data_IF_324989826440
#
_entry.id   IF_324989826440
#
_cell.length_a   1.000
_cell.length_b   1.000
_cell.length_c   1.000
_cell.angle_alpha   90.00
_cell.angle_beta   90.00
_cell.angle_gamma   90.00
#
_symmetry.space_group_name_H-M   'P 1'
#
loop_
_entity.id
_entity.type
_entity.pdbx_description
1 polymer ?
#
# COMPACT_ATOMS: atom_id res chain seq x y z
N UNK A 1 15.31 16.30 -31.26
CA UNK A 1 16.39 15.04 -30.60
C UNK A 1 15.19 14.38 -30.10
N UNK A 2 15.35 12.81 -30.94
CA UNK A 2 14.47 11.98 -31.14
C UNK A 2 14.45 11.33 -29.60
N UNK A 3 13.36 10.80 -28.66
CA UNK A 3 13.88 10.12 -27.40
C UNK A 3 14.09 8.68 -27.57
N UNK A 4 15.11 8.27 -26.43
CA UNK A 4 14.85 6.52 -26.15
C UNK A 4 14.42 6.01 -26.66
N UNK A 5 12.94 6.78 -26.59
CA UNK A 5 11.37 5.65 -26.38
C UNK A 5 11.02 5.83 -28.08
N UNK A 6 10.97 6.90 -28.60
CA UNK A 6 10.61 7.11 -29.87
C UNK A 6 11.53 6.29 -30.80
N UNK A 7 12.73 6.13 -30.59
CA UNK A 7 13.79 5.27 -30.93
C UNK A 7 13.81 3.76 -31.18
N UNK A 8 12.83 3.27 -29.91
CA UNK A 8 12.69 1.96 -29.39
C UNK A 8 11.42 1.97 -30.42
N UNK A 9 10.78 2.40 -30.25
CA UNK A 9 9.03 2.43 -30.99
C UNK A 9 9.93 2.05 -32.98
N UNK A 10 9.99 2.96 -32.93
CA UNK A 10 10.82 3.14 -34.38
C UNK A 10 12.03 1.91 -34.91
N UNK A 11 12.54 1.54 -33.85
CA UNK A 11 13.42 0.15 -33.96
C UNK A 11 12.73 -1.72 -34.07
N UNK A 12 11.57 -0.89 -33.46
CA UNK A 12 10.60 -2.32 -33.36
C UNK A 12 9.33 -2.33 -34.56
N UNK A 13 9.03 -1.17 -35.01
CA UNK A 13 8.43 -0.81 -36.28
C UNK A 13 9.19 -1.10 -37.82
N UNK A 14 10.69 -0.93 -37.64
CA UNK A 14 11.15 -0.94 -38.96
C UNK A 14 11.61 -2.37 -38.89
N UNK A 15 12.29 -3.46 -38.03
CA UNK A 15 13.25 -4.42 -37.61
C UNK A 15 12.36 -5.78 -36.79
N UNK A 16 11.23 -5.09 -35.76
CA UNK A 16 10.89 -6.26 -35.20
C UNK A 16 12.11 -6.11 -33.45
N UNK A 17 12.98 -5.28 -34.05
CA UNK A 17 13.82 -5.18 -33.14
C UNK A 17 13.77 -3.98 -31.64
N UNK A 18 14.20 -3.99 -30.56
CA UNK A 18 13.84 -3.55 -29.51
C UNK A 18 14.93 -2.93 -28.83
N UNK A 19 16.07 -2.21 -28.69
CA UNK A 19 17.09 -1.63 -28.49
C UNK A 19 16.69 -0.96 -26.87
N UNK A 20 17.24 -1.44 -25.75
CA UNK A 20 17.24 -1.42 -24.65
C UNK A 20 18.04 -0.17 -23.63
N UNK A 21 19.11 -0.21 -24.22
CA UNK A 21 20.14 0.68 -24.18
C UNK A 21 20.29 1.75 -23.22
N UNK A 22 19.35 2.40 -23.00
CA UNK A 22 19.19 3.42 -22.47
C UNK A 22 17.72 3.88 -22.09
N UNK A 23 16.98 2.65 -21.45
CA UNK A 23 15.64 3.03 -20.45
C UNK A 23 15.60 2.27 -19.34
N UNK A 24 15.27 2.75 -18.48
CA UNK A 24 15.28 2.91 -17.10
C UNK A 24 14.56 1.28 -16.91
N UNK A 25 15.64 0.60 -16.07
CA UNK A 25 15.37 -1.24 -16.39
C UNK A 25 13.86 -1.59 -15.59
N UNK A 26 13.35 -0.82 -14.63
CA UNK A 26 11.57 -1.53 -14.30
C UNK A 26 10.61 -1.26 -15.90
N UNK A 27 11.23 -0.04 -16.93
CA UNK A 27 10.12 0.11 -17.95
C UNK A 27 11.08 -0.64 -18.83
N UNK A 28 11.82 -0.67 -18.93
CA UNK A 28 12.85 -1.91 -20.24
C UNK A 28 12.12 -3.38 -19.66
N UNK A 29 11.98 -3.44 -18.63
CA UNK A 29 11.25 -4.97 -18.05
C UNK A 29 9.75 -4.78 -18.26
N UNK A 30 9.09 -4.11 -18.13
CA UNK A 30 7.83 -3.64 -18.45
C UNK A 30 7.51 -4.12 -19.92
N UNK A 31 8.00 -3.24 -20.99
CA UNK A 31 8.10 -3.39 -22.04
C UNK A 31 8.40 -4.66 -22.45
N UNK A 32 9.37 -5.46 -22.79
CA UNK A 32 9.56 -6.24 -22.46
C UNK A 32 8.63 -7.69 -22.66
N UNK A 33 7.90 -7.16 -21.35
CA UNK A 33 6.20 -8.34 -20.95
C UNK A 33 5.49 -7.93 -22.10
N UNK A 34 5.34 -6.49 -22.37
CA UNK A 34 4.11 -5.76 -23.54
C UNK A 34 4.16 -6.16 -24.89
N UNK A 35 5.62 -6.63 -25.60
CA UNK A 35 5.98 -7.42 -26.52
C UNK A 35 6.05 -8.72 -26.82
N UNK A 36 6.34 -9.40 -25.42
CA UNK A 36 5.92 -10.88 -25.52
C UNK A 36 4.20 -11.52 -25.52
N UNK A 37 4.07 -10.60 -24.92
CA UNK A 37 2.09 -10.48 -25.16
C UNK A 37 1.12 -10.04 -25.93
N UNK A 38 2.56 -9.92 -27.36
CA UNK A 38 1.87 -9.34 -28.55
C UNK A 38 2.00 -8.15 -28.52
N UNK A 39 1.72 -7.18 -27.83
CA UNK A 39 1.06 -5.83 -27.82
C UNK A 39 1.86 -5.00 -28.92
N UNK A 40 1.29 -4.27 -29.95
CA UNK A 40 1.92 -3.34 -30.91
C UNK A 40 1.90 -1.65 -30.45
N UNK A 41 3.01 -1.24 -30.17
CA UNK A 41 3.21 0.00 -29.42
C UNK A 41 2.50 1.61 -30.03
N UNK A 42 2.45 1.05 -31.36
CA UNK A 42 1.68 2.44 -31.95
C UNK A 42 0.66 1.98 -32.56
N UNK A 43 -0.05 0.87 -32.55
CA UNK A 43 -1.81 0.74 -31.98
C UNK A 43 -2.00 1.65 -30.63
N UNK A 44 -3.66 1.84 -30.84
CA UNK A 44 -4.21 2.08 -29.85
C UNK A 44 -4.91 1.06 -28.61
N UNK A 45 -4.72 1.15 -27.14
CA UNK A 45 -4.70 -0.03 -26.43
C UNK A 45 -6.39 -0.51 -26.27
N UNK A 46 -6.37 -1.38 -26.14
CA UNK A 46 -7.71 -1.78 -26.29
C UNK A 46 -8.50 -1.66 -24.68
N UNK A 47 -9.64 -0.91 -24.90
CA UNK A 47 -10.98 -0.79 -23.79
C UNK A 47 -11.18 -1.60 -23.56
N UNK A 48 -10.86 -1.86 -22.35
CA UNK A 48 -11.63 -3.68 -21.78
C UNK A 48 -12.20 -2.66 -20.42
N UNK A 49 -13.76 -2.79 -20.30
CA UNK A 49 -14.44 -2.52 -19.04
C UNK A 49 -15.34 -3.91 -18.91
N UNK A 50 -14.75 -4.19 -17.16
CA UNK A 50 -16.24 -5.01 -17.43
C UNK A 50 -17.32 -5.08 -16.73
N UNK A 51 -18.23 -6.24 -16.92
CA UNK A 51 -19.25 -5.84 -17.06
C UNK A 51 -19.90 -5.03 -15.42
N UNK A 52 -21.14 -4.36 -15.64
CA UNK A 52 -21.97 -3.98 -14.43
C UNK A 52 -22.02 -4.94 -12.98
N UNK A 53 -22.57 -6.32 -13.31
CA UNK A 53 -22.58 -7.18 -12.57
C UNK A 53 -21.19 -7.15 -11.64
N UNK A 54 -20.03 -7.57 -12.55
CA UNK A 54 -18.56 -7.89 -11.90
C UNK A 54 -18.12 -7.15 -11.26
N UNK A 55 -17.96 -6.03 -11.56
CA UNK A 55 -17.68 -4.80 -10.57
C UNK A 55 -18.41 -4.47 -9.30
N UNK A 56 -19.89 -4.83 -9.54
CA UNK A 56 -20.54 -4.53 -8.53
C UNK A 56 -20.31 -5.70 -7.56
N UNK A 57 -19.87 -6.98 -7.66
CA UNK A 57 -19.27 -8.28 -6.89
C UNK A 57 -17.92 -7.80 -6.53
N UNK A 58 -16.64 -7.23 -7.55
CA UNK A 58 -15.84 -7.07 -7.23
C UNK A 58 -15.50 -5.75 -5.87
N UNK A 59 -16.49 -4.54 -6.15
CA UNK A 59 -17.11 -3.95 -5.06
C UNK A 59 -17.27 -4.07 -3.58
N UNK A 60 -18.44 -5.31 -3.77
CA UNK A 60 -18.63 -5.96 -2.09
C UNK A 60 -18.02 -6.95 -1.92
N UNK A 61 -17.03 -7.72 -2.21
CA UNK A 61 -15.87 -8.29 -1.87
C UNK A 61 -14.91 -7.22 -0.99
N UNK A 62 -14.48 -6.47 -1.45
CA UNK A 62 -13.43 -5.25 -1.18
C UNK A 62 -14.33 -3.67 -0.17
N UNK A 63 -15.51 -4.27 -0.11
CA UNK A 63 -16.34 -2.78 1.25
C UNK A 63 -15.55 -2.08 1.99
N UNK A 64 -15.23 -2.95 3.13
CA UNK A 64 -14.37 -2.79 3.80
C UNK A 64 -12.91 -1.85 3.15
N UNK A 65 -12.13 -2.07 2.33
CA UNK A 65 -11.10 -1.43 1.88
C UNK A 65 -11.57 -0.70 1.23
N UNK A 66 -12.79 -0.59 0.11
CA UNK A 66 -12.94 0.74 -0.29
C UNK A 66 -13.83 2.01 0.82
N UNK A 67 -14.54 1.59 1.78
CA UNK A 67 -14.85 2.45 2.93
C UNK A 67 -13.74 3.23 3.26
N UNK A 68 -12.58 2.17 3.68
CA UNK A 68 -11.11 2.87 4.00
C UNK A 68 -10.55 3.98 3.36
N UNK A 69 -10.51 3.27 1.85
CA UNK A 69 -9.58 3.78 0.80
C UNK A 69 -10.51 4.95 0.54
N UNK A 70 -11.79 5.47 0.74
CA UNK A 70 -12.67 6.49 0.07
C UNK A 70 -11.94 7.95 0.60
N UNK A 71 -11.79 7.78 2.09
CA UNK A 71 -11.21 8.92 2.94
C UNK A 71 -9.69 9.77 2.72
N UNK A 72 -8.64 8.10 2.00
CA UNK A 72 -7.80 8.40 2.04
C UNK A 72 -7.37 9.34 0.59
N UNK A 73 -8.00 9.12 -0.17
CA UNK A 73 -8.12 9.13 -1.66
C UNK A 73 -8.60 10.82 -1.93
N UNK A 74 -9.87 11.29 -0.89
CA UNK A 74 -10.18 12.23 -0.76
C UNK A 74 -9.02 13.06 0.18
N UNK A 75 -8.06 13.24 1.20
CA UNK A 75 -7.38 13.54 2.01
C UNK A 75 -6.36 13.63 1.02
N UNK A 76 -5.66 12.31 0.20
CA UNK A 76 -4.56 12.64 -1.09
C UNK A 76 -4.72 13.61 -2.21
N UNK A 77 -6.30 13.95 -2.83
CA UNK A 77 -6.77 14.75 -3.61
C UNK A 77 -6.51 16.31 -3.06
N UNK A 78 -6.81 16.57 -1.84
CA UNK A 78 -6.87 17.99 -1.18
C UNK A 78 -5.19 18.17 -0.99
N UNK A 79 -4.20 17.10 -0.87
CA UNK A 79 -2.67 17.59 -0.68
C UNK A 79 -2.15 17.53 -2.10
N UNK A 80 -2.59 17.13 -3.08
CA UNK A 80 -1.97 17.28 -4.47
C UNK A 80 -2.45 18.72 -4.73
N UNK A 81 -1.06 19.58 -5.17
CA UNK A 81 -1.39 20.78 -5.31
C UNK A 81 -1.52 21.26 -6.88
N UNK A 82 -2.73 21.83 -7.40
CA UNK A 82 -3.22 21.96 -8.94
C UNK A 82 -4.14 21.18 -9.33
N UNK A 83 -4.61 21.52 -10.88
CA UNK A 83 -5.51 21.00 -11.31
C UNK A 83 -5.10 19.71 -12.08
N UNK A 84 -5.88 19.26 -13.09
CA UNK A 84 -5.71 18.17 -14.02
C UNK A 84 -5.42 17.06 -13.18
N UNK A 85 -5.60 16.34 -11.82
CA UNK A 85 -5.66 15.15 -11.61
C UNK A 85 -6.45 14.24 -11.36
N UNK A 86 -6.45 13.07 -11.79
CA UNK A 86 -6.95 11.64 -11.29
C UNK A 86 -6.61 10.75 -10.41
N UNK A 87 -7.49 10.90 -9.27
CA UNK A 87 -7.09 9.75 -8.46
C UNK A 87 -7.92 8.31 -8.50
N UNK A 88 -7.57 6.74 -8.45
CA UNK A 88 -8.17 6.00 -9.05
C UNK A 88 -7.93 4.96 -7.69
N UNK A 89 -8.75 3.69 -7.15
CA UNK A 89 -8.53 2.83 -6.29
C UNK A 89 -9.07 1.74 -7.25
N UNK A 90 -7.73 0.80 -7.57
CA UNK A 90 -8.02 -0.31 -8.49
C UNK A 90 -7.69 -1.44 -7.67
N UNK A 91 -8.17 -2.73 -8.01
CA UNK A 91 -8.24 -3.73 -7.06
C UNK A 91 -7.16 -4.59 -7.81
N UNK A 92 -6.13 -5.85 -7.37
CA UNK A 92 -5.91 -6.89 -7.46
C UNK A 92 -5.24 -7.21 -8.86
N UNK A 93 -6.63 -6.88 -9.57
CA UNK A 93 -6.48 -7.39 -11.10
C UNK A 93 -6.32 -6.37 -12.02
N UNK A 94 -6.31 -5.10 -11.40
CA UNK A 94 -6.33 -3.90 -12.53
C UNK A 94 -7.19 -3.19 -12.27
N UNK A 95 -8.47 -3.69 -12.05
CA UNK A 95 -9.71 -3.24 -12.83
C UNK A 95 -10.17 -1.66 -11.66
N UNK A 96 -10.33 -0.60 -12.17
CA UNK A 96 -10.83 0.51 -11.58
C UNK A 96 -11.74 0.44 -11.13
N UNK A 97 -12.56 0.60 -9.10
CA UNK A 97 -13.07 0.24 -8.30
C UNK A 97 -13.76 1.76 -8.36
N UNK A 98 -13.12 2.86 -7.99
CA UNK A 98 -13.22 4.07 -7.66
C UNK A 98 -12.72 5.30 -7.92
N UNK A 99 -12.80 6.12 -7.98
CA UNK A 99 -12.01 7.20 -8.52
C UNK A 99 -12.62 8.48 -7.93
N UNK A 100 -11.89 9.75 -8.05
CA UNK A 100 -12.03 10.96 -7.34
C UNK A 100 -11.02 11.72 -9.15
N UNK A 101 -11.93 12.59 -9.84
CA UNK A 101 -11.23 13.32 -10.97
C UNK A 101 -11.76 14.79 -10.82
N UNK A 102 -10.98 16.08 -10.97
CA UNK A 102 -11.38 17.40 -11.56
C UNK A 102 -12.21 17.35 -12.90
N UNK A 103 -12.71 17.96 -13.19
CA UNK A 103 -13.61 18.59 -14.76
C UNK A 103 -12.32 18.18 -15.40
N UNK A 104 -11.35 18.88 -15.70
CA UNK A 104 -10.32 19.79 -16.34
C UNK A 104 -9.75 18.25 -17.05
N UNK A 105 -9.50 17.23 -15.75
CA UNK A 105 -8.69 15.98 -16.45
C UNK A 105 -10.31 14.82 -16.85
N UNK A 106 -11.50 15.43 -16.45
CA UNK A 106 -12.30 14.18 -16.69
C UNK A 106 -12.68 14.09 -18.40
N UNK A 107 -12.51 15.19 -19.01
CA UNK A 107 -12.65 15.87 -20.53
C UNK A 107 -11.39 15.31 -21.31
N UNK A 108 -10.22 14.75 -20.76
CA UNK A 108 -9.23 14.46 -21.31
C UNK A 108 -9.22 13.13 -22.11
N UNK A 109 -8.51 12.49 -23.05
CA UNK A 109 -8.48 11.36 -23.57
C UNK A 109 -7.85 10.39 -22.38
N UNK A 110 -7.09 10.22 -21.27
CA UNK A 110 -6.88 9.46 -20.02
C UNK A 110 -8.08 9.57 -19.17
N UNK A 111 -8.37 10.51 -19.11
CA UNK A 111 -9.87 10.93 -17.92
C UNK A 111 -11.42 10.48 -18.46
N UNK A 112 -10.90 9.79 -19.55
CA UNK A 112 -12.10 9.48 -20.28
C UNK A 112 -12.26 7.84 -20.18
N UNK A 113 -10.85 7.22 -19.96
CA UNK A 113 -10.53 5.67 -20.18
C UNK A 113 -10.35 5.28 -18.89
N UNK A 114 -10.14 6.20 -17.85
CA UNK A 114 -9.78 5.55 -16.25
C UNK A 114 -11.35 5.94 -15.60
N UNK A 115 -12.03 4.84 -15.83
CA UNK A 115 -13.22 4.89 -15.38
C UNK A 115 -13.96 3.35 -14.30
N UNK A 116 -14.61 3.62 -13.50
CA UNK A 116 -14.74 2.35 -12.78
C UNK A 116 -15.32 1.02 -13.62
N UNK A 117 -14.61 -0.07 -13.57
CA UNK A 117 -14.74 -1.04 -14.42
C UNK A 117 -13.45 -0.94 -15.59
N UNK A 118 -12.62 0.09 -15.65
CA UNK A 118 -12.04 -0.29 -16.70
C UNK A 118 -10.69 -1.04 -16.41
N UNK A 119 -9.98 -2.22 -16.99
CA UNK A 119 -8.74 -2.65 -16.61
C UNK A 119 -7.65 -1.93 -17.09
N UNK A 120 -6.48 -2.11 -16.23
CA UNK A 120 -5.13 -1.49 -16.64
C UNK A 120 -4.35 -2.15 -16.34
N UNK A 121 -4.05 -3.19 -16.11
CA UNK A 121 -3.67 -4.44 -16.28
C UNK A 121 -2.07 -3.87 -17.21
N UNK A 122 -0.96 -4.55 -17.35
CA UNK A 122 0.09 -4.51 -18.81
C UNK A 122 -0.44 -5.43 -19.85
N UNK A 123 -1.36 -6.38 -19.41
CA UNK A 123 -1.67 -7.03 -20.41
C UNK A 123 -2.85 -6.49 -21.63
N UNK A 124 -3.13 -5.74 -21.08
CA UNK A 124 -4.49 -4.64 -22.10
C UNK A 124 -3.84 -3.19 -22.25
N UNK A 125 -3.11 -2.62 -21.38
CA UNK A 125 -2.86 -1.30 -21.19
C UNK A 125 -1.49 -0.74 -21.67
N UNK A 126 -0.34 -2.37 -21.27
CA UNK A 126 1.23 -1.80 -21.68
C UNK A 126 1.23 -1.47 -20.96
N UNK A 127 2.57 -1.07 -20.53
CA UNK A 127 3.36 -0.29 -19.22
C UNK A 127 2.42 0.83 -18.74
N UNK A 128 2.15 1.17 -17.75
CA UNK A 128 1.48 2.28 -17.16
C UNK A 128 1.87 2.00 -15.06
N UNK A 129 1.59 2.81 -14.96
CA UNK A 129 2.36 3.25 -13.09
C UNK A 129 1.27 2.13 -12.73
N UNK A 130 0.28 1.51 -13.10
CA UNK A 130 -0.64 1.31 -12.05
C UNK A 130 -0.57 -0.91 -12.52
N UNK A 131 -0.45 -1.42 -13.91
CA UNK A 131 0.29 -2.65 -13.97
C UNK A 131 1.59 -2.87 -13.80
N UNK A 132 2.69 -1.65 -13.89
CA UNK A 132 3.89 -1.84 -13.20
C UNK A 132 3.79 -2.01 -11.49
N UNK A 133 3.14 -1.77 -10.72
CA UNK A 133 2.91 -1.59 -9.71
C UNK A 133 2.33 -2.50 -8.89
N UNK A 134 1.69 -3.47 -10.10
CA UNK A 134 0.79 -4.54 -9.90
C UNK A 134 2.05 -5.99 -9.66
N UNK A 135 3.01 -5.49 -10.96
CA UNK A 135 3.67 -6.76 -10.96
C UNK A 135 5.09 -6.60 -10.53
N UNK A 136 5.22 -5.55 -9.57
CA UNK A 136 6.43 -5.21 -9.15
C UNK A 136 6.34 -5.29 -7.37
N UNK A 137 4.87 -4.76 -6.82
CA UNK A 137 4.91 -5.37 -5.78
C UNK A 137 4.75 -3.57 -4.96
N UNK A 138 5.31 -2.70 -5.73
CA UNK A 138 6.51 -1.44 -5.43
C UNK A 138 6.28 -0.34 -6.23
N UNK A 139 5.84 0.58 -5.03
CA UNK A 139 5.47 2.07 -5.94
C UNK A 139 6.54 2.68 -7.32
N UNK A 140 5.38 2.83 -8.17
CA UNK A 140 5.96 2.77 -9.65
C UNK A 140 5.47 4.84 -10.25
N UNK A 141 6.49 5.07 -10.87
CA UNK A 141 5.92 6.29 -11.82
C UNK A 141 6.64 6.04 -13.04
N UNK A 142 5.16 6.49 -14.15
CA UNK A 142 5.51 5.65 -15.56
C UNK A 142 5.15 7.39 -16.01
N UNK A 143 6.12 7.70 -16.86
CA UNK A 143 5.56 9.47 -17.27
C UNK A 143 5.93 9.52 -18.74
N UNK A 144 5.01 9.85 -19.47
CA UNK A 144 5.11 10.43 -20.77
C UNK A 144 5.23 9.23 -21.37
N UNK A 145 6.34 9.36 -22.38
CA UNK A 145 6.76 8.17 -23.59
C UNK A 145 7.24 6.79 -22.51
N UNK A 146 7.43 6.74 -21.39
CA UNK A 146 8.14 5.67 -21.29
C UNK A 146 6.53 4.34 -20.86
N UNK A 147 5.53 5.23 -21.08
CA UNK A 147 4.11 4.34 -21.29
C UNK A 147 4.20 3.60 -22.65
N UNK A 148 3.76 2.36 -22.85
CA UNK A 148 4.27 1.55 -23.98
C UNK A 148 3.53 1.91 -25.29
N UNK A 149 2.19 2.53 -25.14
CA UNK A 149 1.22 2.96 -26.16
C UNK A 149 1.61 4.17 -26.93
N UNK A 150 1.97 4.83 -27.60
CA UNK A 150 2.43 6.14 -28.21
C UNK A 150 1.40 7.19 -27.97
N UNK A 151 0.30 7.20 -28.32
CA UNK A 151 -1.48 7.93 -27.55
C UNK A 151 -1.00 8.34 -26.44
N UNK A 152 -0.45 7.66 -25.24
CA UNK A 152 -0.56 7.66 -23.82
C UNK A 152 0.79 8.32 -23.24
N UNK A 153 1.30 8.92 -24.25
CA UNK A 153 3.26 9.71 -23.93
C UNK A 153 2.83 11.44 -23.50
N UNK A 154 1.45 11.66 -23.36
CA UNK A 154 1.35 13.20 -22.64
C UNK A 154 0.90 12.73 -21.08
N UNK A 155 0.38 11.58 -20.43
CA UNK A 155 0.16 11.36 -19.06
C UNK A 155 1.46 11.03 -18.20
N UNK A 156 1.55 11.73 -16.93
CA UNK A 156 1.84 10.84 -15.99
C UNK A 156 1.26 10.24 -14.86
N UNK A 157 1.41 8.89 -14.86
CA UNK A 157 1.25 7.86 -13.83
C UNK A 157 1.82 7.18 -12.96
N UNK A 158 1.38 7.72 -11.24
CA UNK A 158 1.89 6.98 -10.12
C UNK A 158 0.87 6.43 -9.51
N UNK A 159 1.99 4.78 -9.12
CA UNK A 159 0.80 4.12 -8.35
C UNK A 159 1.55 3.58 -7.36
N UNK A 160 0.97 3.45 -5.96
CA UNK A 160 1.66 2.64 -4.97
C UNK A 160 0.53 1.38 -4.74
N UNK A 161 0.92 0.43 -4.05
CA UNK A 161 0.65 -1.12 -4.12
C UNK A 161 -0.37 -1.07 -2.87
N UNK A 162 -1.10 -1.77 -2.36
CA UNK A 162 -1.65 -1.88 -1.00
C UNK A 162 -1.96 -3.35 -0.56
N UNK A 163 -0.98 -3.66 0.57
CA UNK A 163 -1.46 -4.94 1.20
C UNK A 163 -1.98 -5.04 2.26
N UNK A 164 -2.90 -6.15 2.63
CA UNK A 164 -3.43 -6.66 3.79
C UNK A 164 -2.49 -6.89 5.20
N UNK A 165 -3.08 -7.38 5.90
CA UNK A 165 -1.96 -7.87 7.02
C UNK A 165 -1.46 -9.10 7.04
N UNK A 166 -1.73 -9.40 6.18
CA UNK A 166 -1.52 -11.37 5.67
C UNK A 166 -0.14 -10.67 4.52
N UNK A 167 0.28 -9.97 4.41
CA UNK A 167 1.71 -9.07 3.18
C UNK A 167 0.36 -9.69 1.42
N UNK A 168 -0.75 -10.01 1.26
CA UNK A 168 -1.34 -10.68 0.02
C UNK A 168 -1.65 -8.94 -0.34
N UNK A 169 -1.66 -8.86 -2.31
CA UNK A 169 -1.92 -7.28 -2.74
C UNK A 169 -3.16 -7.35 -2.84
N UNK A 170 -4.17 -6.53 -2.07
CA UNK A 170 -5.58 -6.22 -2.31
C UNK A 170 -5.99 -5.42 -3.66
N UNK A 171 -5.41 -4.68 -3.88
CA UNK A 171 -5.43 -3.30 -4.76
C UNK A 171 -4.23 -1.91 -4.56
N UNK A 172 -4.41 -0.92 -5.23
CA UNK A 172 -3.78 0.10 -5.97
C UNK A 172 -4.33 1.06 -5.71
N UNK A 173 -3.32 2.55 -5.13
CA UNK A 173 -3.84 3.77 -5.26
C UNK A 173 -3.18 4.16 -6.48
N UNK A 174 -3.80 4.37 -7.59
CA UNK A 174 -3.09 5.71 -8.81
C UNK A 174 -3.58 7.15 -9.05
N UNK A 175 -2.73 7.99 -9.46
CA UNK A 175 -2.48 9.30 -9.22
C UNK A 175 -2.36 9.63 -10.94
N UNK A 176 -3.01 10.05 -12.07
CA UNK A 176 -2.65 10.03 -13.42
C UNK A 176 -2.80 11.77 -13.20
N UNK A 177 -1.96 12.31 -14.13
CA UNK A 177 -2.15 13.96 -14.69
C UNK A 177 -1.56 14.10 -16.17
N UNK A 178 -1.51 15.26 -16.17
CA UNK A 178 -1.39 15.33 -18.15
C UNK A 178 0.28 16.13 -17.62
N UNK A 179 0.59 16.33 -16.86
CA UNK A 179 2.09 17.07 -16.21
C UNK A 179 2.66 15.71 -16.81
N UNK A 180 3.92 15.64 -17.85
CA UNK A 180 4.88 15.39 -18.11
C UNK A 180 6.13 15.42 -17.65
N UNK A 181 6.41 15.80 -15.95
CA UNK A 181 7.09 16.00 -15.51
C UNK A 181 7.69 15.09 -14.51
N UNK A 182 8.38 14.12 -14.26
CA UNK A 182 8.76 13.29 -13.27
C UNK A 182 7.94 13.75 -11.79
N UNK A 183 6.64 13.44 -10.71
CA UNK A 183 6.32 14.02 -9.51
C UNK A 183 6.70 13.67 -8.38
N UNK A 184 8.00 13.61 -8.32
CA UNK A 184 8.83 12.40 -6.86
C UNK A 184 7.64 12.44 -5.73
N UNK A 185 7.17 13.78 -5.54
CA UNK A 185 7.12 14.18 -4.17
C UNK A 185 5.24 13.72 -4.14
N UNK A 186 4.91 13.54 -5.51
CA UNK A 186 3.30 13.04 -5.70
C UNK A 186 3.24 11.75 -5.02
N UNK A 187 4.52 10.66 -5.89
CA UNK A 187 4.69 9.27 -5.72
C UNK A 187 4.85 9.03 -4.05
N UNK A 188 5.82 9.92 -3.40
CA UNK A 188 5.69 9.86 -1.79
C UNK A 188 4.30 10.11 -1.44
N UNK A 189 3.40 11.07 -1.45
CA UNK A 189 2.04 10.98 -1.10
C UNK A 189 1.52 9.75 -1.23
N UNK A 190 0.84 9.42 -2.42
CA UNK A 190 0.66 8.33 -2.99
C UNK A 190 0.94 6.97 -2.39
N UNK A 191 1.99 7.01 -2.09
CA UNK A 191 2.70 5.93 -1.53
C UNK A 191 2.46 5.62 0.26
N UNK A 192 2.02 6.80 0.64
CA UNK A 192 1.81 7.15 1.91
C UNK A 192 0.15 6.90 2.44
N UNK A 193 -0.17 7.72 1.70
CA UNK A 193 -1.71 7.18 1.62
C UNK A 193 -2.19 5.37 1.14
N UNK A 194 -1.25 4.97 0.36
CA UNK A 194 -1.09 3.43 0.38
C UNK A 194 -1.03 3.00 1.68
N UNK A 195 0.38 3.12 2.79
CA UNK A 195 0.39 3.05 3.61
C UNK A 195 -0.45 3.24 5.17
N UNK A 196 -1.01 4.63 4.79
CA UNK A 196 -2.59 4.99 5.92
C UNK A 196 -3.36 3.53 5.69
N UNK A 197 -3.64 3.32 4.43
CA UNK A 197 -4.84 2.20 4.43
C UNK A 197 -4.41 1.05 5.03
N UNK A 198 -3.25 0.34 4.58
CA UNK A 198 -3.18 -0.64 5.19
C UNK A 198 -2.75 -0.92 6.65
N UNK A 199 -2.13 0.45 7.39
CA UNK A 199 -2.27 0.69 8.74
C UNK A 199 -3.80 0.47 9.47
N UNK A 200 -4.92 0.79 8.86
CA UNK A 200 -6.22 0.98 8.76
C UNK A 200 -6.87 -0.54 8.95
N UNK A 201 -6.45 -1.08 7.63
CA UNK A 201 -6.49 -2.51 7.71
C UNK A 201 -5.95 -2.90 9.03
N UNK A 202 -4.76 -3.05 8.86
CA UNK A 202 -4.21 -3.67 10.20
C UNK A 202 -4.74 -3.80 11.69
N UNK A 203 -5.36 -2.40 12.06
CA UNK A 203 -5.93 -1.83 12.87
C UNK A 203 -7.52 -2.67 12.84
N UNK A 204 -8.25 -2.78 12.05
CA UNK A 204 -9.62 -4.06 11.43
C UNK A 204 -9.17 -4.96 12.00
N UNK A 205 -8.04 -5.76 11.30
CA UNK A 205 -7.67 -6.87 11.56
C UNK A 205 -7.90 -7.73 12.45
N UNK A 206 -7.38 -6.43 13.41
CA UNK A 206 -6.85 -7.27 14.84
C UNK A 206 -7.64 -6.41 15.83
N UNK A 207 -8.63 -6.10 15.38
CA UNK A 207 -9.61 -5.70 16.76
C UNK A 207 -9.30 -5.88 18.06
N UNK A 208 -9.45 -6.91 18.47
CA UNK A 208 -9.69 -8.00 19.28
C UNK A 208 -8.54 -8.59 20.00
N UNK A 209 -7.23 -7.74 19.18
CA UNK A 209 -5.78 -8.66 19.59
C UNK A 209 -5.45 -7.25 20.30
N UNK A 210 -4.07 -7.35 21.05
CA UNK A 210 -3.16 -5.81 21.67
C UNK A 210 -2.38 -5.69 20.69
N UNK A 211 -2.42 -4.16 19.90
CA UNK A 211 -1.82 -4.15 19.38
C UNK A 211 -0.75 -2.98 19.71
N UNK A 212 0.37 -3.49 19.26
CA UNK A 212 1.60 -2.48 20.29
C UNK A 212 2.16 -1.54 19.08
N UNK A 213 2.18 -0.53 19.19
CA UNK A 213 3.20 0.78 18.20
C UNK A 213 3.80 0.65 19.12
N UNK A 214 5.07 0.80 18.08
CA UNK A 214 6.40 0.92 19.02
C UNK A 214 7.39 2.12 17.77
N UNK A 215 8.41 2.38 17.89
CA UNK A 215 9.17 3.31 17.38
C UNK A 215 11.12 3.65 18.43
N UNK A 216 11.78 3.51 17.82
CA UNK A 216 13.36 4.00 18.41
C UNK A 216 12.92 5.35 18.84
N UNK A 217 12.22 6.54 18.31
CA UNK A 217 11.82 7.28 18.91
C UNK A 217 10.60 7.63 19.28
N UNK A 218 10.53 7.83 21.08
CA UNK A 218 8.90 7.90 21.55
C UNK A 218 8.25 8.88 20.81
N UNK A 219 8.58 9.96 20.31
CA UNK A 219 7.82 10.99 19.10
C UNK A 219 6.88 10.65 18.38
N UNK A 220 7.88 9.97 17.56
CA UNK A 220 7.03 8.90 16.41
C UNK A 220 5.69 8.21 16.90
N UNK A 221 5.93 7.68 17.89
CA UNK A 221 4.62 6.55 18.28
C UNK A 221 2.91 7.03 18.05
N UNK A 222 3.09 8.41 17.77
CA UNK A 222 1.67 8.76 17.44
C UNK A 222 1.69 9.27 15.92
N UNK A 223 2.34 8.95 15.19
CA UNK A 223 2.76 9.41 14.06
C UNK A 223 2.43 8.36 12.85
N UNK A 224 2.10 8.49 11.42
CA UNK A 224 1.66 7.57 10.57
C UNK A 224 2.75 6.11 10.55
N UNK A 225 3.97 6.99 10.78
CA UNK A 225 5.19 6.03 10.44
C UNK A 225 5.58 4.95 11.36
N UNK A 226 4.65 5.00 12.49
CA UNK A 226 4.77 3.50 13.66
C UNK A 226 4.51 2.22 13.32
N UNK A 227 5.43 1.48 13.59
CA UNK A 227 5.89 -0.07 13.36
C UNK A 227 4.34 -0.52 14.40
N UNK A 228 3.61 -1.68 14.01
CA UNK A 228 2.36 -1.82 14.63
C UNK A 228 2.80 -3.36 14.53
N UNK A 229 2.58 -4.18 16.09
CA UNK A 229 2.62 -5.50 15.90
C UNK A 229 1.14 -6.01 16.31
N UNK A 230 0.88 -7.33 16.13
CA UNK A 230 -0.39 -7.48 17.08
C UNK A 230 -0.36 -9.06 17.75
N UNK A 231 -0.59 -9.07 18.85
CA UNK A 231 -0.73 -10.23 19.56
C UNK A 231 -2.18 -10.80 20.34
N UNK A 232 -1.84 -11.94 20.82
CA UNK A 232 -3.31 -12.95 21.28
C UNK A 232 -2.98 -12.12 22.75
N UNK A 233 -3.97 -13.30 23.54
CA UNK A 233 -3.59 -13.29 24.78
C UNK A 233 -2.78 -13.66 25.68
N UNK A 234 -2.25 -14.66 24.80
CA UNK A 234 -0.89 -15.71 25.03
C UNK A 234 0.48 -15.09 24.67
N UNK A 235 0.62 -13.97 24.14
CA UNK A 235 1.57 -13.03 23.45
C UNK A 235 2.32 -13.82 22.15
N UNK A 236 1.44 -14.50 21.31
CA UNK A 236 1.66 -15.22 19.94
C UNK A 236 1.43 -14.03 18.98
N UNK A 237 2.48 -13.77 18.07
CA UNK A 237 2.30 -12.59 17.25
C UNK A 237 1.10 -12.85 15.82
N UNK A 238 -0.09 -12.55 16.00
CA UNK A 238 -1.25 -12.53 14.87
C UNK A 238 -0.73 -11.63 13.87
N UNK A 239 -0.11 -10.39 13.76
CA UNK A 239 0.58 -9.77 12.43
C UNK A 239 1.14 -8.47 12.52
N UNK A 240 1.94 -8.25 11.80
CA UNK A 240 2.55 -7.12 11.95
C UNK A 240 2.65 -6.00 10.67
N UNK A 241 2.64 -4.88 11.20
CA UNK A 241 2.45 -3.87 9.71
C UNK A 241 3.89 -3.75 8.57
N UNK A 242 3.91 -3.31 7.99
CA UNK A 242 5.23 -3.13 6.93
C UNK A 242 6.31 -2.70 7.71
N UNK A 243 6.03 -1.43 8.48
CA UNK A 243 7.03 -0.59 9.29
C UNK A 243 7.75 -1.51 10.02
N UNK A 244 6.95 -2.69 10.58
CA UNK A 244 7.29 -3.47 11.62
C UNK A 244 8.51 -4.52 10.98
N UNK A 245 7.86 -4.49 9.69
CA UNK A 245 8.93 -5.96 8.85
C UNK A 245 10.41 -4.84 8.85
N UNK A 246 10.63 -4.01 8.49
CA UNK A 246 11.33 -3.14 8.17
C UNK A 246 12.40 -2.89 9.12
N UNK A 247 11.80 -2.64 10.29
CA UNK A 247 12.70 -2.38 11.98
C UNK A 247 13.25 -3.97 12.57
N UNK A 248 12.50 -4.81 12.25
CA UNK A 248 12.50 -5.93 12.14
C UNK A 248 12.83 -7.08 11.19
N UNK A 249 14.17 -7.01 10.67
CA UNK A 249 14.59 -7.82 9.85
C UNK A 249 14.67 -8.56 10.14
N UNK A 250 14.23 -9.86 9.76
CA UNK A 250 14.20 -11.64 9.59
C UNK A 250 13.44 -12.11 10.60
N UNK A 251 11.88 -10.62 11.01
CA UNK A 251 10.82 -11.63 11.39
C UNK A 251 9.87 -12.29 10.51
N UNK A 252 9.42 -13.43 10.67
CA UNK A 252 8.96 -14.76 10.03
C UNK A 252 7.88 -15.07 10.44
N UNK A 253 6.56 -14.50 10.44
CA UNK A 253 4.84 -14.62 10.86
C UNK A 253 4.92 -16.24 10.13
N UNK A 254 5.50 -16.71 9.92
CA UNK A 254 4.64 -18.73 9.34
C UNK A 254 4.80 -19.51 10.44
N UNK A 255 5.90 -19.24 11.64
CA UNK A 255 6.35 -19.46 12.89
C UNK A 255 5.48 -19.28 14.18
N UNK A 256 4.69 -18.04 13.62
CA UNK A 256 3.59 -17.79 14.94
C UNK A 256 4.78 -17.76 16.04
N UNK A 257 5.61 -16.88 15.90
CA UNK A 257 6.57 -16.70 17.16
C UNK A 257 5.92 -15.96 18.03
N UNK A 258 6.26 -15.86 19.57
CA UNK A 258 5.92 -15.09 20.25
C UNK A 258 6.81 -14.09 20.79
N UNK A 259 6.10 -13.04 21.57
CA UNK A 259 6.46 -11.95 21.99
C UNK A 259 8.07 -11.99 22.61
N UNK A 260 8.66 -12.88 23.48
CA UNK A 260 9.84 -13.54 23.77
C UNK A 260 10.51 -14.12 23.06
N UNK A 261 10.10 -14.30 21.82
CA UNK A 261 11.08 -15.02 20.82
C UNK A 261 11.81 -13.66 19.86
N UNK A 262 11.12 -12.43 19.74
CA UNK A 262 11.35 -11.14 19.02
C UNK A 262 11.99 -10.12 20.12
N UNK A 263 11.17 -10.00 21.34
CA UNK A 263 11.74 -8.94 22.16
C UNK A 263 12.26 -9.25 23.74
N UNK A 264 13.08 -9.54 24.58
CA UNK A 264 13.53 -9.29 25.70
C UNK A 264 12.13 -8.85 27.10
N UNK A 265 12.57 -10.13 27.63
CA UNK A 265 11.17 -9.66 29.13
C UNK A 265 10.20 -10.71 28.88
N UNK A 266 8.64 -10.76 29.37
CA UNK A 266 8.10 -11.32 29.23
C UNK A 266 7.03 -10.54 28.73
N UNK A 267 6.10 -11.20 28.05
CA UNK A 267 4.70 -10.24 27.38
C UNK A 267 3.94 -9.90 28.57
N UNK A 268 3.40 -11.33 29.17
CA UNK A 268 2.47 -10.18 30.35
C UNK A 268 3.15 -8.95 31.64
N UNK A 269 4.51 -8.84 31.82
CA UNK A 269 5.03 -7.56 32.07
C UNK A 269 4.69 -6.53 31.56
N UNK A 270 4.74 -6.21 29.77
CA UNK A 270 4.68 -5.89 29.32
C UNK A 270 3.27 -5.16 29.21
N UNK A 271 1.85 -5.93 29.01
CA UNK A 271 0.63 -5.93 28.91
C UNK A 271 0.59 -4.99 30.15
N UNK A 272 0.58 -5.74 31.04
CA UNK A 272 0.64 -4.64 32.65
C UNK A 272 0.97 -3.23 32.85
N UNK A 273 1.78 -2.86 32.59
CA UNK A 273 2.33 -1.80 31.76
C UNK A 273 1.67 -0.63 31.18
N UNK A 274 2.00 -1.24 29.88
CA UNK A 274 1.36 -0.67 28.44
C UNK A 274 -0.30 -0.24 28.58
N UNK A 275 -1.44 -1.32 29.48
CA UNK A 275 -2.71 -1.39 29.43
C UNK A 275 -3.03 0.21 30.64
N UNK A 276 -2.01 0.07 31.34
CA UNK A 276 -2.35 1.43 32.26
C UNK A 276 -2.08 2.71 31.64
N UNK A 277 -1.69 2.60 30.01
CA UNK A 277 -1.28 3.91 29.51
C UNK A 277 0.15 4.40 29.51
N UNK A 278 1.18 4.02 30.10
CA UNK A 278 2.60 4.04 29.76
C UNK A 278 3.08 3.87 29.05
N UNK A 279 4.07 4.44 28.56
CA UNK A 279 4.99 4.30 27.33
C UNK A 279 6.41 3.47 28.03
N UNK A 280 6.81 2.12 27.31
CA UNK A 280 7.94 1.08 28.07
C UNK A 280 8.98 1.33 26.90
N UNK A 281 10.20 1.18 27.40
CA UNK A 281 11.16 0.75 26.67
C UNK A 281 11.06 -0.37 26.73
N UNK A 282 11.27 -1.39 25.28
CA UNK A 282 11.65 -2.46 25.04
C UNK A 282 12.68 -2.27 23.96
N UNK A 283 13.19 -4.04 24.39
CA UNK A 283 14.72 -4.13 23.65
C UNK A 283 14.57 -5.33 22.51
N UNK A 284 15.00 -5.60 21.45
CA UNK A 284 14.92 -7.08 20.86
C UNK A 284 16.02 -7.43 21.19
N UNK A 285 16.25 -8.92 20.63
CA UNK A 285 17.39 -9.54 21.25
C UNK A 285 18.87 -9.10 20.16
N UNK A 286 18.68 -8.48 19.51
CA UNK A 286 19.87 -7.81 19.10
C UNK A 286 20.44 -6.36 19.71
N UNK A 287 19.61 -6.36 21.10
CA UNK A 287 19.86 -5.15 21.86
C UNK A 287 19.33 -3.04 20.87
N UNK A 288 18.33 -3.97 20.16
CA UNK A 288 17.93 -2.23 19.57
C UNK A 288 16.91 -2.29 20.60
N UNK A 289 16.76 -0.88 20.36
CA UNK A 289 15.69 -0.49 21.68
C UNK A 289 14.67 0.12 21.23
N UNK A 290 13.74 0.54 21.62
CA UNK A 290 11.97 0.69 21.33
C UNK A 290 11.28 1.53 22.49
N UNK A 291 10.57 2.61 22.32
CA UNK A 291 9.35 3.03 22.62
C UNK A 291 8.01 2.03 22.47
N UNK A 292 7.20 1.89 23.43
CA UNK A 292 6.10 0.69 22.80
C UNK A 292 4.72 1.51 23.75
N UNK A 293 3.60 1.51 23.41
CA UNK A 293 2.97 1.85 23.86
C UNK A 293 1.38 0.85 23.01
N UNK A 294 0.34 0.77 24.19
CA UNK A 294 -0.61 -0.07 23.61
C UNK A 294 -1.39 0.84 22.60
N UNK A 295 -1.96 0.09 21.57
CA UNK A 295 -2.81 0.93 20.73
C UNK A 295 -4.45 0.72 20.91
N UNK A 296 -5.34 1.44 21.39
CA UNK A 296 -6.39 1.29 22.00
C UNK A 296 -7.13 1.45 20.91
N UNK A 297 -8.10 -0.02 20.38
CA UNK A 297 -8.94 -0.46 19.84
C UNK A 297 -10.44 -0.22 20.52
N UNK A 298 -12.06 0.39 20.08
CA UNK A 298 -13.11 0.62 20.12
C UNK A 298 -13.45 -0.99 21.17
N UNK A 299 -12.80 -2.18 20.88
CA UNK A 299 -13.25 -3.57 21.33
C UNK A 299 -12.19 -3.72 22.59
N UNK A 300 -11.08 -3.69 22.86
CA UNK A 300 -9.54 -3.43 23.47
C UNK A 300 -10.52 -2.57 24.90
N UNK A 301 -10.79 -1.15 24.66
CA UNK A 301 -12.07 -0.50 25.48
C UNK A 301 -12.40 -1.28 26.77
N UNK A 302 -13.01 -2.06 26.07
CA UNK A 302 -14.53 -2.52 26.64
C UNK A 302 -13.90 -4.37 27.37
N UNK A 303 -12.75 -4.75 27.09
CA UNK A 303 -12.27 -5.84 27.81
C UNK A 303 -11.01 -5.30 28.37
N UNK A 304 -10.58 -4.20 29.01
CA UNK A 304 -9.55 -3.68 29.36
C UNK A 304 -9.68 -3.73 31.20
N UNK A 305 -11.51 -3.47 30.71
CA UNK A 305 -12.14 -3.03 32.13
C UNK A 305 -12.07 -4.30 32.66
N UNK A 306 -12.29 -5.54 32.15
CA UNK A 306 -12.15 -7.14 32.45
C UNK A 306 -10.71 -7.63 32.94
N UNK A 307 -10.36 -7.11 32.23
CA UNK A 307 -8.76 -7.92 32.01
C UNK A 307 -7.79 -7.14 32.88
N UNK A 308 -7.42 -5.73 32.94
CA UNK A 308 -7.07 -4.75 33.76
C UNK A 308 -7.35 -5.55 35.23
N UNK A 309 -8.41 -5.96 35.85
CA UNK A 309 -9.03 -6.49 37.05
C UNK A 309 -8.31 -7.65 36.97
N UNK A 310 -8.08 -8.56 36.60
CA UNK A 310 -7.90 -9.69 36.63
C UNK A 310 -6.45 -9.73 36.85
N UNK A 311 -5.64 -8.84 36.30
CA UNK A 311 -4.30 -8.50 36.42
C UNK A 311 -3.31 -7.87 37.54
N UNK A 312 -4.61 -7.15 38.41
CA UNK A 312 -4.28 -6.62 39.92
C UNK A 312 -5.01 -7.63 40.91
N UNK A 313 -5.46 -8.51 40.71
CA UNK A 313 -6.04 -9.30 41.64
C UNK A 313 -4.79 -10.23 41.93
N UNK A 314 -3.83 -11.59 40.94
CA UNK A 314 -3.21 -11.89 41.14
C UNK A 314 -1.98 -11.04 41.51
N UNK A 315 -0.99 -10.32 41.24
CA UNK A 315 -0.56 -9.12 42.32
C UNK A 315 -0.76 -8.93 43.71
N UNK A 316 -1.86 -8.83 44.47
CA UNK A 316 -2.62 -8.54 45.15
C UNK A 316 -1.97 -10.20 46.27
N UNK A 317 -2.99 -11.29 45.60
CA UNK A 317 -2.46 -12.62 46.25
C UNK A 317 -0.69 -13.49 46.57
N UNK A 318 0.38 -12.65 45.45
CA UNK A 318 1.65 -12.87 46.16
C UNK A 318 2.41 -11.88 46.92
N UNK A 319 1.37 -11.08 47.46
CA UNK A 319 2.74 -10.61 48.83
C UNK A 319 1.79 -10.68 50.07
N UNK A 320 1.29 -11.92 50.43
CA UNK A 320 0.57 -12.17 51.39
C UNK A 320 1.16 -13.98 51.81
N UNK A 321 1.99 -14.74 51.21
CA UNK A 321 2.63 -15.34 51.43
C UNK A 321 4.09 -15.05 51.76
#
# INVERSE_FOLDING_TARGET
>A
MQTVFEKARKGLELNGKFAYGAMPSPIADSWKRCIRLGLDPISKPEECVVSHTDLQQRRDKLDLVMRLARPELELLSAQIAGPNFLLAFADRDGVILDRIVDNEFSQSNCGKSIIPGSIWSEEIRGTNALGLALHSGVPCNVTGQEHFFSNEGRVSCLSAPIFDSGGELIGLIDASSEVTVRQYHTLALVNLAAQNLENRLFVDDHRRHHIIQFHPRQEYLQTQNVAMIAFDQDGAITGANRRTSELLTGLKLTSTPKYEDVFMGQFRSLVGRICKGEVVQIKDWLHSGYFARLRLTHSVKASLSKTCLLYTSDAADERLG
#
